data_IF_231905640268
#
_entry.id   IF_231905640268
#
_cell.length_a   1.000
_cell.length_b   1.000
_cell.length_c   1.000
_cell.angle_alpha   90.00
_cell.angle_beta   90.00
_cell.angle_gamma   90.00
#
_symmetry.space_group_name_H-M   'P 1'
#
loop_
_entity.id
_entity.type
_entity.pdbx_description
1 polymer ?
#
# COMPACT_ATOMS: atom_id res chain seq x y z
N UNK A 1 2.06 6.89 -8.16
CA UNK A 1 2.86 7.50 -7.35
C UNK A 1 2.85 8.80 -7.27
N UNK A 2 3.40 9.37 -6.54
CA UNK A 2 2.92 10.94 -6.08
C UNK A 2 4.12 11.49 -6.33
N UNK A 3 4.39 12.44 -6.28
CA UNK A 3 5.86 13.52 -6.13
C UNK A 3 7.08 13.19 -4.93
N UNK A 4 6.16 12.98 -4.05
CA UNK A 4 6.01 13.08 -2.38
C UNK A 4 6.21 11.50 -1.74
N UNK A 5 5.54 10.64 -2.49
CA UNK A 5 5.76 9.45 -2.02
C UNK A 5 4.55 8.31 -2.98
N UNK A 6 5.38 6.74 -2.42
CA UNK A 6 4.87 5.73 -2.99
C UNK A 6 4.47 4.37 -2.27
N UNK A 7 3.34 3.80 -2.95
CA UNK A 7 3.47 2.18 -2.21
C UNK A 7 3.02 1.38 -3.43
N UNK A 8 3.77 0.38 -3.34
CA UNK A 8 3.87 -1.17 -4.03
C UNK A 8 3.32 -1.74 -3.15
N UNK A 9 2.02 -3.00 -3.79
CA UNK A 9 1.42 -4.16 -3.17
C UNK A 9 1.63 -5.11 -4.04
N UNK A 10 2.24 -6.54 -3.46
CA UNK A 10 2.47 -7.85 -4.23
C UNK A 10 2.33 -8.90 -2.90
N UNK A 11 0.79 -9.84 -3.67
CA UNK A 11 1.19 -10.97 -2.93
C UNK A 11 2.11 -11.67 -2.41
N UNK A 12 1.88 -12.75 -1.40
CA UNK A 12 3.32 -13.16 -0.85
C UNK A 12 2.98 -14.66 -1.72
N UNK A 13 4.55 -15.01 -1.67
CA UNK A 13 4.78 -16.24 -2.27
C UNK A 13 4.88 -17.06 -1.42
N UNK A 14 4.00 -17.74 -0.68
CA UNK A 14 4.23 -18.39 0.86
C UNK A 14 3.60 -18.32 1.69
N UNK A 15 2.80 -17.18 1.91
CA UNK A 15 1.46 -17.09 3.15
C UNK A 15 0.27 -16.27 1.69
N UNK A 16 -1.07 -16.88 3.23
CA UNK A 16 -2.55 -16.08 2.52
C UNK A 16 -2.01 -14.69 2.80
N UNK A 17 -1.48 -13.95 2.15
CA UNK A 17 -0.99 -12.67 2.81
C UNK A 17 -0.62 -11.49 2.08
N UNK A 18 -0.71 -10.55 1.62
CA UNK A 18 0.21 -9.40 0.87
C UNK A 18 1.01 -8.50 1.39
N UNK A 19 1.93 -8.02 1.06
CA UNK A 19 3.38 -7.13 1.15
C UNK A 19 3.05 -5.92 0.90
N UNK A 20 2.60 -5.20 0.95
CA UNK A 20 2.64 -3.10 0.87
C UNK A 20 4.24 -2.85 1.48
N UNK A 21 5.07 -2.16 0.06
CA UNK A 21 6.07 -1.31 0.80
C UNK A 21 5.82 0.15 0.22
N UNK A 22 5.74 0.81 1.23
CA UNK A 22 6.08 2.55 1.63
C UNK A 22 6.65 3.45 1.90
N UNK A 23 6.97 4.41 1.05
CA UNK A 23 8.17 5.26 1.68
C UNK A 23 6.80 7.11 0.75
N UNK A 24 8.01 7.96 1.96
CA UNK A 24 7.38 9.18 2.28
C UNK A 24 8.69 9.87 2.02
N UNK A 25 8.57 11.41 1.30
CA UNK A 25 9.85 11.99 1.20
C UNK A 25 9.83 13.04 2.21
N UNK A 26 8.03 13.33 2.97
CA UNK A 26 7.93 14.14 3.97
C UNK A 26 8.05 13.51 5.38
N UNK A 27 8.45 12.71 5.55
CA UNK A 27 8.51 12.11 7.03
C UNK A 27 7.42 10.81 7.01
N UNK A 28 7.50 10.78 8.52
CA UNK A 28 6.83 9.22 9.20
C UNK A 28 5.25 9.83 8.77
N UNK A 29 4.94 10.71 9.77
CA UNK A 29 3.49 11.30 9.16
C UNK A 29 2.65 10.93 8.18
N UNK A 30 3.05 11.30 7.08
CA UNK A 30 3.37 11.58 5.76
C UNK A 30 3.00 10.14 4.95
N UNK A 31 3.88 9.22 5.51
CA UNK A 31 3.80 7.78 5.48
C UNK A 31 2.96 7.05 5.96
N UNK A 32 2.63 7.42 7.17
CA UNK A 32 1.25 6.76 7.88
C UNK A 32 -0.23 6.81 6.90
N UNK A 33 -0.07 7.80 6.48
CA UNK A 33 -0.77 8.50 5.56
C UNK A 33 -1.38 7.46 4.39
N UNK A 34 -0.11 7.34 3.63
CA UNK A 34 0.09 6.81 2.62
C UNK A 34 0.07 5.03 3.32
N UNK A 35 0.41 4.57 3.82
CA UNK A 35 0.35 3.19 4.65
C UNK A 35 -1.33 2.47 4.86
N UNK A 36 -2.54 3.86 5.45
CA UNK A 36 -3.43 3.88 5.74
C UNK A 36 -4.38 3.60 4.03
N UNK A 37 -3.56 4.53 3.37
CA UNK A 37 -4.72 4.90 2.14
C UNK A 37 -4.24 3.68 1.09
N UNK A 38 -2.92 3.25 1.05
CA UNK A 38 -2.75 1.86 -0.12
C UNK A 38 -3.65 0.57 1.04
N UNK A 39 -3.99 0.73 2.11
CA UNK A 39 -4.74 -0.56 2.72
C UNK A 39 -5.85 -0.32 2.16
N UNK A 40 -6.31 0.24 1.85
CA UNK A 40 -7.72 0.66 1.61
C UNK A 40 -8.14 0.33 -0.09
N UNK A 41 -7.18 1.19 -0.67
CA UNK A 41 -6.95 0.94 -2.00
C UNK A 41 -6.88 -0.31 -2.53
N UNK A 42 -5.56 -1.32 -1.52
CA UNK A 42 -5.47 -2.63 -2.05
C UNK A 42 -7.11 -3.84 -1.81
N UNK A 43 -7.54 -3.30 -1.00
CA UNK A 43 -8.56 -4.10 -0.36
C UNK A 43 -10.25 -3.83 -1.38
N UNK A 44 -10.15 -2.72 -1.70
CA UNK A 44 -11.29 -2.46 -2.97
C UNK A 44 -10.92 -2.73 -3.80
N UNK A 45 -9.71 -2.79 -4.68
CA UNK A 45 -9.40 -3.67 -5.90
C UNK A 45 -9.59 -5.37 -5.90
N UNK A 46 -8.69 -5.74 -4.54
CA UNK A 46 -9.20 -7.14 -4.56
C UNK A 46 -10.97 -7.69 -4.06
N UNK A 47 -11.52 -7.07 -3.59
CA UNK A 47 -12.81 -7.36 -3.29
C UNK A 47 -13.51 -7.17 -5.24
N UNK A 48 -13.29 -6.05 -5.80
CA UNK A 48 -13.91 -6.37 -7.09
C UNK A 48 -13.29 -7.15 -8.02
N UNK A 49 -12.08 -8.24 -7.38
CA UNK A 49 -11.44 -9.13 -8.63
C UNK A 49 -12.20 -10.78 -8.06
N UNK A 50 -13.69 -10.56 -7.56
CA UNK A 50 -14.03 -11.99 -7.20
C UNK A 50 -15.31 -12.09 -8.35
#
# INVERSE_FOLDING_TARGET
MTDNGWFAARPSGTEEAYKIYCESFLGAEHREKIEHEAVEIVSEVLASAK
#
